data_IF_947950879067
#
_entry.id   IF_947950879067
#
_cell.length_a   1.000
_cell.length_b   1.000
_cell.length_c   1.000
_cell.angle_alpha   90.00
_cell.angle_beta   90.00
_cell.angle_gamma   90.00
#
_symmetry.space_group_name_H-M   'P 1'
#
loop_
_entity.id
_entity.type
_entity.pdbx_description
1 polymer ?
#
# COMPACT_ATOMS: atom_id res chain seq x y z
N UNK A 1 -22.73 10.60 6.74
CA UNK A 1 -22.71 10.73 5.39
C UNK A 1 -22.35 11.98 4.86
N UNK A 2 -21.34 12.63 3.97
CA UNK A 2 -21.14 13.53 3.93
C UNK A 2 -22.80 14.30 2.69
N UNK A 3 -22.89 13.30 1.41
CA UNK A 3 -23.64 13.51 1.24
C UNK A 3 -24.93 13.87 1.29
N UNK A 4 -25.29 13.23 2.31
CA UNK A 4 -26.91 13.81 3.06
C UNK A 4 -26.41 15.43 3.99
N UNK A 5 -25.46 15.70 4.27
CA UNK A 5 -25.11 16.79 4.62
C UNK A 5 -25.36 18.02 3.94
N UNK A 6 -25.17 18.10 2.65
CA UNK A 6 -25.34 18.69 1.60
C UNK A 6 -26.29 18.76 0.35
N UNK A 7 -26.94 17.51 0.64
CA UNK A 7 -28.49 17.86 0.06
C UNK A 7 -28.33 17.27 -1.61
N UNK A 8 -26.83 16.85 -1.91
CA UNK A 8 -26.27 15.94 -2.96
C UNK A 8 -27.50 15.62 -3.77
N UNK A 9 -28.14 16.22 -4.78
CA UNK A 9 -28.64 14.72 -6.22
C UNK A 9 -28.17 13.29 -5.93
N UNK A 10 -26.81 13.05 -6.59
CA UNK A 10 -26.65 12.00 -5.97
C UNK A 10 -26.97 10.56 -4.79
N UNK A 11 -27.31 11.46 -3.97
CA UNK A 11 -27.83 10.79 -2.72
C UNK A 11 -29.01 9.90 -3.08
N UNK A 12 -30.22 10.62 -3.44
CA UNK A 12 -31.00 9.15 -4.20
C UNK A 12 -30.97 8.24 -4.85
N UNK A 13 -29.85 8.40 -5.70
CA UNK A 13 -29.22 7.45 -7.09
C UNK A 13 -28.26 6.23 -5.81
N UNK A 14 -27.42 6.95 -4.78
CA UNK A 14 -26.87 6.08 -4.31
C UNK A 14 -27.38 5.00 -3.01
N UNK A 15 -28.38 5.75 -2.46
CA UNK A 15 -29.12 5.26 -1.23
C UNK A 15 -29.87 3.62 -1.68
N UNK A 16 -30.06 3.62 -3.03
CA UNK A 16 -30.85 2.33 -3.79
C UNK A 16 -30.16 1.52 -4.18
N UNK A 17 -28.46 1.70 -4.16
CA UNK A 17 -27.46 0.70 -5.27
C UNK A 17 -26.74 0.13 -3.46
N UNK A 18 -27.12 -1.39 -4.53
CA UNK A 18 -26.38 -2.23 -2.96
C UNK A 18 -25.18 -2.27 -3.01
N UNK A 19 -24.02 -1.78 -1.67
CA UNK A 19 -22.82 -1.45 -1.27
C UNK A 19 -22.23 -3.20 -1.89
N UNK A 20 -21.95 -3.22 -2.93
CA UNK A 20 -20.70 -4.34 -3.12
C UNK A 20 -19.10 -4.10 -2.72
N UNK A 21 -19.01 -4.93 -1.51
CA UNK A 21 -17.67 -5.01 -1.07
C UNK A 21 -16.82 -6.14 -2.17
N UNK A 22 -16.18 -5.68 -2.76
CA UNK A 22 -14.96 -5.51 -4.03
C UNK A 22 -14.20 -7.25 -3.45
N UNK A 23 -14.56 -7.80 -3.88
CA UNK A 23 -13.84 -9.57 -3.53
C UNK A 23 -12.34 -9.28 -4.24
N UNK A 24 -11.26 -9.10 -3.74
CA UNK A 24 -10.10 -9.02 -3.75
C UNK A 24 -9.23 -10.99 -3.48
N UNK A 25 -8.69 -11.10 -4.16
CA UNK A 25 -8.32 -12.45 -3.89
C UNK A 25 -7.06 -12.36 -2.50
N UNK A 26 -6.09 -11.17 -2.61
CA UNK A 26 -5.53 -11.06 -1.52
C UNK A 26 -5.69 -10.25 -0.28
N UNK A 27 -6.73 -10.11 -0.35
CA UNK A 27 -7.65 -9.55 1.37
C UNK A 27 -7.33 -10.73 2.49
N UNK A 28 -6.77 -10.02 3.45
CA UNK A 28 -6.71 -10.63 4.59
C UNK A 28 -7.32 -10.00 5.74
N UNK A 29 -8.32 -10.68 6.97
CA UNK A 29 -8.42 -10.09 8.10
C UNK A 29 -7.48 -10.43 9.65
N UNK A 30 -6.92 -11.04 8.66
CA UNK A 30 -5.65 -11.20 9.99
C UNK A 30 -4.63 -10.62 10.36
N UNK A 31 -4.22 -9.40 9.45
CA UNK A 31 -2.85 -8.98 9.15
C UNK A 31 -3.34 -7.37 9.67
N UNK A 32 -3.05 -7.26 10.60
CA UNK A 32 -3.16 -5.49 11.12
C UNK A 32 -2.16 -4.68 11.10
N UNK A 33 -1.50 -5.09 10.64
CA UNK A 33 0.08 -4.42 10.87
C UNK A 33 0.61 -4.02 9.42
N UNK A 34 0.38 -4.60 8.19
CA UNK A 34 1.14 -4.25 6.78
C UNK A 34 -0.39 -3.64 6.02
N UNK A 35 -1.36 -3.15 6.22
CA UNK A 35 -2.24 -2.51 5.80
C UNK A 35 -1.62 -1.53 5.14
N UNK A 36 -0.54 -1.12 5.02
CA UNK A 36 -0.03 0.12 3.99
C UNK A 36 0.51 -0.37 2.88
N UNK A 37 1.43 -1.38 3.47
CA UNK A 37 2.26 -2.13 2.13
C UNK A 37 1.38 -2.65 1.24
N UNK A 38 0.05 -2.96 1.50
CA UNK A 38 -1.26 -3.65 1.17
C UNK A 38 -1.89 -2.39 -0.20
N UNK A 39 -2.43 -1.28 0.37
CA UNK A 39 -2.27 0.31 -0.40
C UNK A 39 -1.80 0.15 -1.08
N UNK A 40 0.06 0.69 -0.80
CA UNK A 40 0.99 0.70 -1.46
C UNK A 40 1.11 0.26 -2.72
N UNK A 41 0.96 -1.38 -2.27
CA UNK A 41 0.96 -2.29 -3.58
C UNK A 41 -0.11 -2.52 -4.57
N UNK A 42 -1.31 -2.06 -3.93
CA UNK A 42 -2.57 -2.16 -4.89
C UNK A 42 -2.54 -0.77 -5.68
N UNK A 43 -2.26 0.09 -5.32
CA UNK A 43 -1.79 1.86 -6.13
C UNK A 43 -0.40 1.41 -7.08
N UNK A 44 0.51 0.76 -6.95
CA UNK A 44 1.59 0.60 -7.96
C UNK A 44 0.75 -0.27 -9.22
N UNK A 45 0.35 -1.39 -8.70
CA UNK A 45 -0.09 -2.44 -9.58
C UNK A 45 -1.50 -1.78 -10.32
N UNK A 46 -2.19 -0.86 -9.68
CA UNK A 46 -3.71 -0.13 -10.18
C UNK A 46 -3.47 0.07 -11.86
N UNK A 47 -3.60 -0.50 -12.86
CA UNK A 47 -3.92 -0.33 -14.55
C UNK A 47 -4.91 0.60 -14.82
N UNK A 48 -5.85 1.32 -13.90
CA UNK A 48 -7.14 1.47 -14.65
C UNK A 48 -8.24 0.22 -15.26
N UNK A 49 -8.07 -0.61 -15.03
CA UNK A 49 -8.68 -1.67 -15.77
C UNK A 49 -10.07 -2.27 -14.75
N UNK A 50 -10.91 -2.12 -15.26
CA UNK A 50 -12.77 -2.06 -14.71
C UNK A 50 -12.63 -2.78 -14.21
N UNK A 51 -11.79 -4.30 -14.99
CA UNK A 51 -12.16 -5.92 -14.61
C UNK A 51 -11.30 -6.28 -13.10
N UNK A 52 -12.51 -6.73 -12.52
CA UNK A 52 -12.52 -6.81 -10.91
C UNK A 52 -11.58 -7.56 -10.41
N UNK A 53 -10.52 -7.75 -11.42
CA UNK A 53 -9.56 -9.36 -11.16
C UNK A 53 -8.24 -8.82 -11.35
N UNK A 54 -7.88 -7.54 -11.03
CA UNK A 54 -6.26 -7.24 -11.25
C UNK A 54 -5.34 -8.31 -9.71
N UNK A 55 -4.18 -8.53 -9.80
CA UNK A 55 -3.54 -9.63 -9.08
C UNK A 55 -2.13 -8.51 -8.93
N UNK A 56 -2.24 -8.37 -7.75
CA UNK A 56 -1.36 -7.70 -6.86
C UNK A 56 -0.03 -8.28 -6.82
N UNK A 57 0.09 -9.39 -7.00
CA UNK A 57 1.23 -10.07 -6.89
C UNK A 57 1.72 -11.01 -5.15
N UNK A 58 0.38 -10.74 -4.63
CA UNK A 58 0.17 -11.43 -3.39
C UNK A 58 -0.02 -13.12 -3.56
N UNK A 59 0.74 -13.85 -2.72
CA UNK A 59 0.46 -15.30 -2.59
C UNK A 59 -0.95 -15.72 -2.07
N UNK A 60 -1.20 -16.78 -2.36
CA UNK A 60 -2.43 -17.16 -0.97
C UNK A 60 -2.12 -17.54 0.15
N UNK A 61 -0.80 -18.32 0.12
CA UNK A 61 -0.19 -19.10 1.17
C UNK A 61 0.34 -17.42 2.15
N UNK A 62 -0.53 -17.73 3.69
CA UNK A 62 0.23 -16.59 4.79
C UNK A 62 1.41 -16.53 4.65
N UNK A 63 2.35 -17.33 4.91
CA UNK A 63 3.66 -17.41 5.06
C UNK A 63 4.63 -16.54 3.69
N UNK A 64 4.61 -17.49 2.82
CA UNK A 64 4.89 -16.48 1.41
C UNK A 64 4.21 -14.85 1.47
N UNK A 65 3.02 -14.61 1.53
CA UNK A 65 2.48 -13.20 1.79
C UNK A 65 3.16 -12.87 3.00
N UNK A 66 3.18 -12.93 4.09
CA UNK A 66 4.48 -12.79 5.04
C UNK A 66 5.67 -12.13 4.76
N UNK A 67 6.34 -13.07 4.08
CA UNK A 67 7.82 -12.84 3.37
C UNK A 67 7.82 -12.02 1.92
N UNK A 68 6.59 -12.24 1.55
CA UNK A 68 6.48 -10.65 0.23
C UNK A 68 6.28 -9.53 0.76
N UNK A 69 5.29 -9.07 2.10
CA UNK A 69 5.15 -7.91 2.71
C UNK A 69 6.51 -7.51 3.34
N UNK A 70 7.42 -8.33 3.40
CA UNK A 70 8.47 -7.77 4.32
C UNK A 70 9.48 -7.23 3.13
N UNK A 71 9.52 -7.99 2.03
CA UNK A 71 10.23 -7.17 0.96
C UNK A 71 9.36 -6.14 -0.04
N UNK A 72 8.56 -5.89 0.04
CA UNK A 72 7.80 -4.68 -0.63
C UNK A 72 8.02 -3.46 0.84
N UNK A 73 7.93 -3.80 1.83
CA UNK A 73 8.22 -2.89 3.14
C UNK A 73 9.77 -2.81 2.86
N UNK A 74 10.42 -3.84 2.58
CA UNK A 74 12.14 -3.00 2.52
C UNK A 74 12.28 -1.87 1.28
N UNK A 75 11.74 -2.50 -0.24
CA UNK A 75 11.34 -1.86 -1.44
C UNK A 75 11.14 -0.54 -1.21
N UNK A 76 9.76 -0.43 -0.62
CA UNK A 76 8.91 1.34 -0.22
C UNK A 76 9.52 2.09 0.66
N UNK A 77 10.43 1.72 2.06
CA UNK A 77 10.89 2.06 2.14
C UNK A 77 12.25 3.10 2.30
N UNK A 78 13.15 2.30 1.49
CA UNK A 78 14.18 2.02 0.90
C UNK A 78 13.61 3.44 -0.33
N UNK A 79 12.96 3.19 -0.93
CA UNK A 79 12.17 4.48 -1.97
C UNK A 79 11.96 5.94 -1.12
N UNK A 80 11.11 5.85 0.11
CA UNK A 80 10.84 6.84 0.84
C UNK A 80 12.14 7.60 1.57
N UNK A 81 12.78 7.07 1.76
CA UNK A 81 14.04 7.44 2.92
C UNK A 81 14.89 7.92 1.63
N UNK A 82 15.34 7.61 0.44
CA UNK A 82 16.04 7.64 -0.68
C UNK A 82 15.78 9.08 -1.48
N UNK A 83 14.04 8.93 -1.41
CA UNK A 83 13.80 10.42 -2.70
C UNK A 83 14.06 11.76 -2.19
N UNK A 84 14.07 12.07 -3.51
CA UNK A 84 14.27 13.82 -3.51
C UNK A 84 13.49 14.72 -2.94
N UNK A 85 12.03 14.35 -2.28
CA UNK A 85 11.19 14.75 -1.73
C UNK A 85 11.42 14.55 -0.37
N UNK A 86 12.49 13.54 0.34
CA UNK A 86 12.59 13.52 1.54
C UNK A 86 13.47 14.70 1.96
N UNK A 87 13.31 15.49 2.70
CA UNK A 87 13.82 16.68 3.39
C UNK A 87 14.66 15.96 4.22
N UNK A 88 14.71 14.66 5.00
CA UNK A 88 15.93 14.23 5.51
C UNK A 88 16.58 13.18 4.79
N UNK A 89 16.97 13.48 3.23
CA UNK A 89 17.56 12.48 2.50
C UNK A 89 19.02 12.49 2.85
N UNK A 90 19.53 13.72 2.59
CA UNK A 90 21.30 13.48 2.67
C UNK A 90 21.56 13.54 4.46
N UNK A 91 20.74 13.58 5.31
CA UNK A 91 21.26 12.56 6.63
C UNK A 91 20.76 11.79 6.56
N UNK A 92 20.20 10.59 5.60
CA UNK A 92 20.05 9.61 5.95
C UNK A 92 21.47 8.69 4.88
N UNK A 93 21.39 9.22 3.93
CA UNK A 93 22.57 8.82 2.93
C UNK A 93 24.03 8.95 3.83
N UNK A 94 23.84 10.07 4.69
CA UNK A 94 24.79 9.70 5.67
C UNK A 94 25.63 9.50 6.99
N UNK A 95 24.38 8.63 7.20
CA UNK A 95 24.13 8.06 8.58
C UNK A 95 24.53 6.08 7.87
N UNK A 96 24.09 6.13 6.58
CA UNK A 96 24.15 4.70 6.15
C UNK A 96 25.77 4.55 5.36
N UNK A 97 26.63 5.65 5.60
CA UNK A 97 27.62 5.85 4.87
C UNK A 97 28.43 5.19 6.08
N UNK A 98 28.50 6.40 7.40
CA UNK A 98 28.77 6.23 8.19
C UNK A 98 28.38 4.88 8.71
N UNK A 99 27.66 3.71 8.81
CA UNK A 99 27.33 2.25 9.56
C UNK A 99 27.96 1.72 8.12
N UNK A 100 28.27 1.74 7.06
CA UNK A 100 28.86 0.68 6.02
C UNK A 100 30.41 1.02 6.42
N UNK A 101 30.78 1.67 7.02
CA UNK A 101 32.40 2.07 7.24
C UNK A 101 32.56 1.74 8.46
N UNK A 102 31.97 1.72 9.37
CA UNK A 102 32.20 0.77 10.67
C UNK A 102 31.72 -0.59 10.87
N UNK A 103 31.25 -0.88 9.50
CA UNK A 103 31.21 -2.89 9.34
C UNK A 103 32.47 -3.22 9.01
N UNK A 104 33.71 -2.45 8.43
CA UNK A 104 34.78 -2.74 7.69
C UNK A 104 36.18 -2.74 8.87
N UNK A 105 35.86 -2.39 9.91
CA UNK A 105 36.64 -2.64 10.94
C UNK A 105 36.66 -3.86 11.98
#
# INVERSE_FOLDING_TARGET
MHLKKVDHSKLKELEGLPVEKLKISWATTKNFVDCGIFVMRHMEMFNANYARSWDCGFPMDERAKKMKCGLLRKKYTCKMLTSDVNIYKDRVIKEVIELDGATTN
#
